data_IF_597084336220
#
_entry.id   IF_597084336220
#
_cell.length_a   1.000
_cell.length_b   1.000
_cell.length_c   1.000
_cell.angle_alpha   90.00
_cell.angle_beta   90.00
_cell.angle_gamma   90.00
#
_symmetry.space_group_name_H-M   'P 1'
#
loop_
_entity.id
_entity.type
_entity.pdbx_description
1 polymer ?
#
# COMPACT_ATOMS: atom_id res chain seq x y z
N UNK A 1 17.61 64.72 22.07
CA UNK A 1 16.77 65.44 22.50
C UNK A 1 16.26 65.29 20.61
N UNK A 2 15.11 64.86 19.99
CA UNK A 2 14.96 65.21 18.65
C UNK A 2 13.68 66.16 18.55
N UNK A 3 14.58 67.12 17.79
CA UNK A 3 13.51 68.26 17.55
C UNK A 3 12.35 67.84 17.07
N UNK A 4 11.16 68.40 17.42
CA UNK A 4 10.16 68.34 17.06
C UNK A 4 9.27 68.98 15.74
N UNK A 5 9.41 68.34 14.95
CA UNK A 5 9.31 68.62 13.35
C UNK A 5 7.84 69.56 13.40
N UNK A 6 8.31 70.64 12.76
CA UNK A 6 7.44 71.96 12.32
C UNK A 6 5.83 70.91 11.86
N UNK A 7 4.63 71.50 12.35
CA UNK A 7 3.33 71.31 11.04
C UNK A 7 3.65 71.47 10.09
N UNK A 8 3.63 71.33 8.94
CA UNK A 8 3.96 71.60 7.17
C UNK A 8 2.36 72.39 7.61
N UNK A 9 2.16 73.37 7.13
CA UNK A 9 1.25 74.44 6.35
C UNK A 9 0.31 74.22 5.23
N UNK A 10 -0.62 73.86 5.26
CA UNK A 10 -1.51 73.59 4.27
C UNK A 10 -1.15 74.10 2.79
N UNK A 11 -0.83 75.24 3.13
CA UNK A 11 -0.46 76.37 1.78
C UNK A 11 1.32 75.93 1.00
N UNK A 12 2.01 75.54 2.09
CA UNK A 12 3.32 74.87 1.61
C UNK A 12 3.18 73.76 0.79
N UNK A 13 2.07 72.63 0.91
CA UNK A 13 1.68 71.91 0.27
C UNK A 13 0.92 71.80 -0.58
N UNK A 14 0.53 73.08 -0.99
CA UNK A 14 -0.64 73.52 -1.91
C UNK A 14 0.22 73.79 -3.43
N UNK A 15 1.23 74.72 -2.54
CA UNK A 15 2.75 74.62 -3.99
C UNK A 15 3.37 73.66 -4.57
N UNK A 16 3.89 72.47 -3.48
CA UNK A 16 4.21 71.35 -4.09
C UNK A 16 2.94 70.77 -5.00
N UNK A 17 1.79 70.30 -4.53
CA UNK A 17 1.05 69.93 -5.43
C UNK A 17 0.79 70.75 -6.73
N UNK A 18 0.88 71.99 -6.64
CA UNK A 18 0.96 72.65 -8.07
C UNK A 18 2.28 72.49 -9.13
N UNK A 19 3.68 72.21 -8.14
CA UNK A 19 4.58 71.70 -8.75
C UNK A 19 4.54 70.69 -9.22
N UNK A 20 3.51 69.68 -9.43
CA UNK A 20 2.92 67.98 -9.70
C UNK A 20 3.76 67.01 -8.92
N UNK A 21 4.33 67.66 -7.50
CA UNK A 21 5.34 66.22 -7.12
C UNK A 21 4.26 65.46 -6.32
N UNK A 22 4.14 64.21 -6.42
CA UNK A 22 4.22 63.11 -5.27
C UNK A 22 4.33 63.16 -3.52
N UNK A 23 3.24 63.02 -2.87
CA UNK A 23 3.72 62.34 -1.79
C UNK A 23 4.47 61.81 -0.80
N UNK A 24 5.65 61.30 -2.03
CA UNK A 24 6.71 60.73 -1.31
C UNK A 24 7.81 61.50 -1.93
N UNK A 25 8.09 62.33 -2.64
CA UNK A 25 8.80 63.68 -3.18
C UNK A 25 8.48 64.49 -2.29
N UNK A 26 7.24 65.03 -1.83
CA UNK A 26 7.21 66.23 -1.21
C UNK A 26 7.12 66.10 0.59
N UNK A 27 7.58 64.29 0.84
CA UNK A 27 8.10 64.03 2.08
C UNK A 27 9.55 64.12 2.34
N UNK A 28 10.21 63.58 1.27
CA UNK A 28 11.13 63.80 0.98
C UNK A 28 12.13 65.00 1.29
N UNK A 29 11.61 65.92 0.43
CA UNK A 29 11.69 68.12 0.43
C UNK A 29 11.52 68.06 1.76
N UNK A 30 10.52 68.06 2.24
CA UNK A 30 10.20 68.34 3.78
C UNK A 30 11.08 67.66 4.91
N UNK A 31 11.71 66.65 4.73
CA UNK A 31 12.14 66.28 5.53
C UNK A 31 11.82 65.03 6.52
N UNK A 32 10.54 64.38 6.24
CA UNK A 32 9.61 64.43 7.13
C UNK A 32 9.54 62.33 7.02
N UNK A 33 8.64 62.31 7.86
CA UNK A 33 8.22 60.75 8.15
C UNK A 33 7.18 60.38 7.08
N UNK A 34 7.36 59.43 5.26
CA UNK A 34 6.71 59.59 5.09
C UNK A 34 5.36 58.51 5.06
N UNK A 35 5.39 58.11 6.07
CA UNK A 35 3.85 57.78 7.06
C UNK A 35 3.25 58.42 7.55
N UNK A 36 3.38 59.18 8.82
CA UNK A 36 3.17 60.50 9.21
C UNK A 36 2.60 61.60 8.21
N UNK A 37 3.33 61.48 6.94
CA UNK A 37 2.77 62.69 5.90
C UNK A 37 2.06 61.92 4.96
N UNK A 38 1.88 60.71 4.72
CA UNK A 38 0.91 60.25 3.88
C UNK A 38 -0.24 60.05 4.61
N UNK A 39 -0.41 59.83 6.15
CA UNK A 39 -1.83 59.61 6.36
C UNK A 39 -2.29 61.12 6.40
N UNK A 40 -1.41 62.57 6.80
CA UNK A 40 -1.97 63.93 7.21
C UNK A 40 -2.34 64.43 5.29
N UNK A 41 -1.54 63.91 3.95
CA UNK A 41 -2.08 63.96 3.04
C UNK A 41 -3.49 63.47 2.42
N UNK A 42 -3.50 62.18 2.91
CA UNK A 42 -4.87 61.38 2.90
C UNK A 42 -6.26 62.10 3.38
N UNK A 43 -6.02 62.92 4.91
CA UNK A 43 -6.91 63.81 5.05
C UNK A 43 -7.63 64.80 4.73
N UNK A 44 -6.68 65.50 4.13
CA UNK A 44 -6.40 66.90 3.13
C UNK A 44 -7.13 66.24 1.88
N UNK A 45 -6.57 65.08 1.74
CA UNK A 45 -7.52 64.92 0.29
C UNK A 45 -8.66 64.20 0.27
N UNK A 46 -9.27 63.96 1.67
CA UNK A 46 -10.60 63.33 2.38
C UNK A 46 -11.79 64.55 2.27
N UNK A 47 -11.21 65.67 2.63
CA UNK A 47 -11.53 67.06 3.23
C UNK A 47 -11.97 68.20 1.57
N UNK A 48 -10.48 67.82 0.80
CA UNK A 48 -10.93 68.83 -0.66
C UNK A 48 -10.11 67.91 -1.50
N UNK A 49 -10.51 67.08 -1.88
CA UNK A 49 -9.88 66.74 -3.43
C UNK A 49 -9.46 67.46 -4.57
N UNK A 50 -10.01 68.36 -4.61
CA UNK A 50 -9.72 69.48 -5.85
C UNK A 50 -8.14 69.84 -5.63
N UNK A 51 -8.17 70.43 -4.39
CA UNK A 51 -6.97 71.06 -3.63
C UNK A 51 -5.74 70.00 -3.16
N UNK A 52 -6.18 68.79 -3.15
CA UNK A 52 -5.09 68.29 -2.67
C UNK A 52 -5.53 66.48 -3.59
N UNK A 53 -4.98 66.42 -4.68
CA UNK A 53 -5.37 65.34 -5.56
C UNK A 53 -5.20 63.75 -5.20
N UNK A 54 -5.91 63.04 -4.85
CA UNK A 54 -5.65 61.60 -4.19
C UNK A 54 -4.51 60.83 -5.22
N UNK A 55 -4.76 60.89 -6.77
CA UNK A 55 -3.17 59.80 -7.46
C UNK A 55 -2.11 60.86 -6.91
N UNK A 56 -1.77 61.62 -5.99
CA UNK A 56 -0.40 62.29 -5.63
C UNK A 56 0.10 61.42 -4.36
N UNK A 57 -0.83 60.88 -3.62
CA UNK A 57 -0.63 59.88 -2.71
C UNK A 57 -0.81 58.26 -3.82
N UNK A 58 -1.87 57.89 -3.98
CA UNK A 58 -1.80 56.36 -4.54
C UNK A 58 -1.42 57.15 -5.96
N UNK A 59 0.16 56.74 -6.22
CA UNK A 59 1.15 56.18 -7.41
C UNK A 59 0.28 54.91 -7.55
N UNK A 60 1.29 54.75 -9.12
CA UNK A 60 0.71 53.12 -9.36
C UNK A 60 2.08 52.29 -8.89
N UNK A 61 2.87 52.94 -8.66
CA UNK A 61 3.95 51.86 -7.71
C UNK A 61 3.50 51.57 -6.08
N UNK A 62 2.81 52.08 -5.67
CA UNK A 62 2.68 52.53 -4.54
C UNK A 62 1.22 51.31 -4.42
N UNK A 63 0.29 52.15 -5.46
CA UNK A 63 -0.94 51.04 -5.25
C UNK A 63 -0.70 49.30 -5.18
N UNK A 64 0.29 49.22 -6.34
CA UNK A 64 0.90 47.52 -6.83
C UNK A 64 1.67 47.23 -5.30
N UNK A 65 2.37 47.52 -4.60
CA UNK A 65 3.15 47.24 -3.72
C UNK A 65 2.13 47.20 -2.58
N UNK A 66 0.80 48.04 -2.34
CA UNK A 66 -0.09 47.83 -1.58
C UNK A 66 -0.85 46.38 -1.66
N UNK A 67 -1.38 46.11 -3.13
CA UNK A 67 -2.17 45.44 -3.27
C UNK A 67 -1.86 43.92 -3.17
N UNK A 68 -0.69 43.60 -2.89
CA UNK A 68 0.26 42.65 -2.90
C UNK A 68 0.36 42.43 -1.71
N UNK A 69 0.00 43.15 -0.71
CA UNK A 69 0.00 42.92 1.00
C UNK A 69 -1.26 42.87 1.50
N UNK A 70 -2.29 43.78 1.09
CA UNK A 70 -3.06 44.31 1.92
C UNK A 70 -4.66 44.10 0.73
N UNK A 71 -5.52 43.75 1.65
CA UNK A 71 -7.17 43.57 0.46
C UNK A 71 -7.55 45.45 0.24
N UNK A 72 -8.51 45.08 -0.71
CA UNK A 72 -8.48 46.94 -1.18
C UNK A 72 -9.44 47.44 0.10
N UNK A 73 -10.01 46.93 0.94
CA UNK A 73 -10.98 47.54 1.88
C UNK A 73 -9.80 48.19 2.74
N UNK A 74 -8.96 47.65 3.02
CA UNK A 74 -7.54 48.07 4.12
C UNK A 74 -7.11 49.20 3.41
N UNK A 75 -6.64 49.19 1.82
CA UNK A 75 -6.12 50.27 1.36
C UNK A 75 -6.98 51.51 1.55
N UNK A 76 -8.61 51.21 1.16
CA UNK A 76 -9.67 52.19 1.53
C UNK A 76 -9.40 53.12 2.75
N UNK A 77 -9.35 52.23 3.70
CA UNK A 77 -9.41 52.95 5.28
C UNK A 77 -8.03 53.72 5.29
N UNK A 78 -6.95 53.43 5.06
CA UNK A 78 -5.49 53.99 5.02
C UNK A 78 -5.59 55.58 3.82
N UNK A 79 -6.44 55.43 3.30
CA UNK A 79 -6.05 56.53 1.81
C UNK A 79 -7.38 57.46 2.62
N UNK A 80 -7.90 56.80 3.35
CA UNK A 80 -9.82 57.73 3.31
C UNK A 80 -10.46 58.10 1.90
N UNK A 81 -10.50 57.01 1.75
CA UNK A 81 -11.12 56.70 0.09
C UNK A 81 -12.15 55.35 -0.08
N UNK A 82 -13.14 55.38 -1.18
CA UNK A 82 -14.23 54.20 -1.19
C UNK A 82 -13.01 53.69 -2.34
N UNK A 83 -13.83 52.18 -2.18
CA UNK A 83 -13.25 50.97 -2.78
C UNK A 83 -13.43 51.42 -4.88
N UNK A 84 -14.60 52.67 -4.51
CA UNK A 84 -14.65 52.53 -6.49
C UNK A 84 -13.19 53.70 -6.91
N UNK A 85 -13.17 54.78 -6.09
CA UNK A 85 -11.80 55.15 -6.44
C UNK A 85 -10.94 54.05 -6.54
N UNK A 86 -10.05 53.60 -5.87
CA UNK A 86 -9.36 52.70 -5.76
C UNK A 86 -9.30 51.73 -7.26
N UNK A 87 -10.23 51.28 -7.33
CA UNK A 87 -10.71 50.37 -8.82
C UNK A 87 -10.51 51.03 -10.13
N UNK A 88 -10.75 52.63 -9.82
CA UNK A 88 -10.99 53.11 -10.73
C UNK A 88 -9.74 53.69 -10.97
N UNK A 89 -8.20 53.72 -9.82
CA UNK A 89 -6.99 54.21 -10.41
C UNK A 89 -6.61 52.37 -10.65
N UNK A 90 -7.15 51.28 -10.40
CA UNK A 90 -6.24 50.06 -10.77
C UNK A 90 -6.57 49.33 -12.04
N UNK A 91 -8.01 50.28 -13.33
CA UNK A 91 -8.08 50.05 -14.21
C UNK A 91 -7.45 51.60 -15.15
N UNK A 92 -6.75 52.37 -14.68
CA UNK A 92 -6.17 53.90 -14.72
C UNK A 92 -4.30 53.21 -14.79
N UNK A 93 -4.30 52.21 -14.40
CA UNK A 93 -2.87 51.91 -14.15
C UNK A 93 -2.69 50.35 -14.84
N UNK A 94 -3.65 49.80 -14.89
CA UNK A 94 -3.02 48.71 -15.51
C UNK A 94 -3.72 47.56 -14.67
N UNK A 95 -3.76 47.76 -13.13
CA UNK A 95 -3.57 46.32 -12.92
C UNK A 95 -4.59 45.50 -12.29
N UNK A 96 -4.15 44.65 -11.84
CA UNK A 96 -5.34 43.16 -11.66
C UNK A 96 -5.53 42.68 -10.35
N UNK A 97 -6.38 42.84 -10.17
CA UNK A 97 -6.72 42.24 -9.10
C UNK A 97 -6.36 40.53 -8.34
N UNK A 98 -5.78 40.60 -7.28
CA UNK A 98 -5.23 39.04 -6.98
C UNK A 98 -6.57 38.29 -6.76
N UNK A 99 -7.02 36.64 -7.52
CA UNK A 99 -7.58 36.14 -7.49
C UNK A 99 -7.65 35.92 -6.03
N UNK A 100 -9.24 35.55 -5.76
CA UNK A 100 -10.03 35.24 -4.75
C UNK A 100 -9.95 33.97 -4.34
N UNK A 101 -10.00 33.12 -2.95
CA UNK A 101 -10.06 32.08 -2.86
C UNK A 101 -10.90 31.10 -3.81
N UNK A 102 -11.69 31.80 -4.23
CA UNK A 102 -13.20 30.76 -4.51
C UNK A 102 -12.34 30.93 -6.27
N UNK A 103 -11.83 31.75 -6.51
CA UNK A 103 -11.28 31.60 -7.92
C UNK A 103 -9.93 30.48 -8.18
N UNK A 104 -9.57 29.73 -6.92
CA UNK A 104 -8.17 29.09 -6.91
C UNK A 104 -9.09 27.97 -6.22
N UNK A 105 -10.06 27.47 -5.54
CA UNK A 105 -11.11 26.60 -4.70
C UNK A 105 -12.40 26.49 -5.79
N UNK A 106 -12.04 26.48 -6.79
CA UNK A 106 -13.22 26.84 -7.41
C UNK A 106 -14.18 25.11 -7.15
N UNK A 107 -15.96 24.87 -7.24
CA UNK A 107 -15.90 23.85 -7.28
C UNK A 107 -15.53 22.24 -7.17
N UNK A 108 -15.10 22.65 -8.94
CA UNK A 108 -14.55 21.54 -9.24
C UNK A 108 -13.07 20.63 -8.62
N UNK A 109 -12.47 21.83 -7.98
CA UNK A 109 -10.95 21.57 -7.55
C UNK A 109 -11.36 21.06 -6.41
N UNK A 110 -12.32 21.92 -5.58
CA UNK A 110 -12.72 21.37 -4.18
C UNK A 110 -13.62 20.34 -4.10
N UNK A 111 -14.19 19.39 -5.10
CA UNK A 111 -14.88 18.22 -5.48
C UNK A 111 -13.68 17.20 -5.42
N UNK A 112 -12.94 17.42 -6.63
CA UNK A 112 -11.85 16.40 -6.49
C UNK A 112 -11.18 16.54 -4.77
N UNK A 113 -10.37 17.55 -4.46
CA UNK A 113 -9.72 17.56 -3.44
C UNK A 113 -10.50 17.32 -1.88
N UNK A 114 -11.66 16.65 -2.13
CA UNK A 114 -12.47 16.69 -0.91
C UNK A 114 -13.38 15.13 -0.79
N UNK A 115 -13.92 15.11 -2.01
CA UNK A 115 -14.69 13.56 -2.33
C UNK A 115 -13.75 12.73 -3.25
N UNK A 116 -12.92 12.86 -3.81
CA UNK A 116 -11.96 12.13 -4.91
C UNK A 116 -10.63 11.88 -3.67
N UNK A 117 -9.48 12.78 -3.44
CA UNK A 117 -8.79 12.84 -2.71
C UNK A 117 -8.94 12.48 -1.14
N UNK A 118 -10.43 12.58 -1.24
CA UNK A 118 -10.80 12.29 0.41
C UNK A 118 -9.57 13.26 1.04
N UNK A 119 -9.35 14.34 1.06
CA UNK A 119 -8.80 15.17 2.43
C UNK A 119 -9.59 15.57 2.99
N UNK A 120 -9.34 16.36 4.53
CA UNK A 120 -9.74 17.12 4.99
C UNK A 120 -10.07 18.65 5.49
N UNK A 121 -11.16 19.25 5.52
CA UNK A 121 -11.17 20.43 4.88
C UNK A 121 -9.82 20.86 6.20
N UNK A 122 -9.28 20.46 7.48
CA UNK A 122 -8.48 20.98 7.23
C UNK A 122 -6.77 20.98 6.60
N UNK A 123 -6.80 19.77 5.71
CA UNK A 123 -5.49 19.83 5.13
C UNK A 123 -5.42 20.08 3.68
N UNK A 124 -6.71 20.26 3.29
CA UNK A 124 -7.07 21.56 1.99
C UNK A 124 -6.72 22.89 2.53
N UNK A 125 -7.27 23.41 4.10
CA UNK A 125 -6.80 25.29 4.32
C UNK A 125 -4.95 24.66 4.74
N UNK A 126 -4.35 23.68 5.09
CA UNK A 126 -2.94 23.83 4.92
C UNK A 126 -2.37 23.85 3.81
N UNK A 127 -2.91 23.10 2.37
CA UNK A 127 -2.65 23.53 0.83
C UNK A 127 -2.65 24.22 0.83
N UNK A 128 -3.72 25.16 1.11
CA UNK A 128 -4.20 26.57 0.20
C UNK A 128 -3.81 27.80 1.50
N UNK A 129 -3.52 27.62 2.02
CA UNK A 129 -2.91 28.77 3.28
C UNK A 129 -4.05 29.34 3.75
N UNK A 130 -5.36 28.93 3.69
CA UNK A 130 -6.54 29.59 4.38
C UNK A 130 -7.12 28.86 5.83
N UNK A 131 -8.04 29.32 5.72
CA UNK A 131 -8.38 29.08 7.65
C UNK A 131 -9.21 27.29 6.75
N UNK A 132 -9.88 27.03 7.92
CA UNK A 132 -10.82 25.91 7.89
C UNK A 132 -11.92 26.23 7.56
N UNK A 133 -12.54 27.58 8.92
CA UNK A 133 -13.94 27.98 7.89
C UNK A 133 -14.17 28.76 6.65
N UNK A 134 -13.33 28.68 5.99
CA UNK A 134 -13.19 29.20 4.64
C UNK A 134 -13.69 28.27 3.91
N UNK A 135 -12.72 27.15 3.78
CA UNK A 135 -12.97 25.58 3.11
C UNK A 135 -14.43 25.37 3.35
N UNK A 136 -14.40 25.08 4.66
CA UNK A 136 -16.28 25.05 4.92
C UNK A 136 -17.23 25.58 4.57
N UNK A 137 -17.37 26.75 4.24
CA UNK A 137 -17.90 27.72 3.79
C UNK A 137 -18.62 27.48 2.78
N UNK A 138 -16.86 27.60 1.40
CA UNK A 138 -16.69 27.25 0.30
C UNK A 138 -17.53 25.68 0.07
N UNK A 139 -17.59 24.84 0.45
CA UNK A 139 -17.68 23.54 1.01
C UNK A 139 -19.59 23.82 1.35
N UNK A 140 -19.87 24.26 2.22
CA UNK A 140 -21.43 24.61 2.25
C UNK A 140 -22.29 25.08 1.42
N UNK A 141 -21.33 26.04 0.36
CA UNK A 141 -22.11 26.95 -0.42
C UNK A 141 -22.46 26.07 -1.94
N UNK A 142 -21.32 25.02 -2.06
CA UNK A 142 -21.40 24.03 -3.02
C UNK A 142 -21.91 23.03 -2.98
N UNK A 143 -23.05 23.04 -1.84
CA UNK A 143 -23.57 21.43 -1.67
C UNK A 143 -22.62 20.47 -1.56
N UNK A 144 -21.46 20.71 -1.24
CA UNK A 144 -20.15 19.36 -1.29
C UNK A 144 -20.73 18.88 0.08
N UNK A 145 -20.74 17.54 0.41
CA UNK A 145 -21.31 17.23 1.95
C UNK A 145 -20.51 15.82 2.09
N UNK A 146 -20.54 15.45 2.92
CA UNK A 146 -19.89 14.23 3.85
C UNK A 146 -20.31 13.38 3.17
N UNK A 147 -21.86 13.46 2.78
CA UNK A 147 -22.64 11.97 2.05
C UNK A 147 -21.77 11.58 0.55
N UNK A 148 -21.40 12.75 0.01
CA UNK A 148 -20.71 12.42 -1.49
C UNK A 148 -19.17 11.54 -1.12
N UNK A 149 -18.52 11.45 -0.04
CA UNK A 149 -17.41 10.94 0.15
C UNK A 149 -17.42 9.34 0.12
N UNK A 150 -18.93 8.93 0.38
CA UNK A 150 -19.45 7.88 0.60
C UNK A 150 -19.37 7.51 -1.09
N UNK A 151 -18.42 6.63 -1.83
CA UNK A 151 -18.68 6.02 -3.12
C UNK A 151 -20.06 5.18 -2.43
N UNK A 152 -21.11 5.47 -3.85
CA UNK A 152 -21.96 4.66 -3.25
C UNK A 152 -21.70 3.34 -3.98
N UNK A 153 -20.49 3.13 -4.97
CA UNK A 153 -20.45 2.11 -5.64
C UNK A 153 -19.57 0.85 -4.74
N UNK A 154 -19.01 1.42 -3.46
CA UNK A 154 -18.19 0.09 -2.60
C UNK A 154 -19.45 0.21 -0.81
N UNK A 155 -21.03 0.42 -1.58
CA UNK A 155 -21.67 0.03 -0.06
C UNK A 155 -21.85 -1.43 -0.81
N UNK A 156 -21.56 -2.54 0.13
CA UNK A 156 -22.56 -3.77 -0.15
C UNK A 156 -23.72 -4.61 0.39
N UNK A 157 -24.46 -4.88 -1.26
CA UNK A 157 -26.03 -5.12 -1.03
C UNK A 157 -26.39 -6.21 0.65
N UNK A 158 -26.90 -5.91 0.64
CA UNK A 158 -27.28 -7.60 1.85
C UNK A 158 -27.15 -8.64 1.83
N UNK A 159 -27.29 -9.28 0.78
CA UNK A 159 -26.59 -10.29 -0.05
C UNK A 159 -25.25 -10.36 0.29
N UNK A 160 -24.27 -9.32 -0.32
CA UNK A 160 -23.11 -9.59 -0.53
C UNK A 160 -22.66 -8.82 0.99
N UNK A 161 -22.97 -8.03 1.81
CA UNK A 161 -22.79 -7.83 2.97
C UNK A 161 -22.64 -9.16 3.88
N UNK A 162 -24.20 -9.84 4.27
CA UNK A 162 -24.39 -11.26 4.42
C UNK A 162 -23.13 -12.04 4.42
N UNK A 163 -22.96 -12.76 2.96
CA UNK A 163 -21.68 -13.16 2.31
C UNK A 163 -20.43 -12.76 3.44
N UNK A 164 -20.39 -11.82 2.98
CA UNK A 164 -18.78 -10.97 3.93
C UNK A 164 -18.55 -11.51 5.31
N UNK A 165 -19.50 -11.09 5.67
CA UNK A 165 -20.11 -10.70 7.46
C UNK A 165 -20.25 -12.09 7.93
N UNK A 166 -21.12 -12.91 7.71
CA UNK A 166 -21.73 -14.29 8.03
C UNK A 166 -21.07 -15.47 7.82
N UNK A 167 -21.17 -15.65 6.12
CA UNK A 167 -20.30 -16.70 5.65
C UNK A 167 -18.72 -16.81 5.71
N UNK A 168 -18.10 -15.62 5.31
CA UNK A 168 -16.77 -15.15 5.58
C UNK A 168 -16.42 -15.33 6.28
N UNK A 169 -17.02 -14.51 7.84
CA UNK A 169 -16.73 -14.38 8.94
C UNK A 169 -15.92 -12.58 9.14
N UNK A 170 -15.82 -12.22 8.12
CA UNK A 170 -15.53 -9.85 8.04
C UNK A 170 -15.80 -9.72 9.16
N UNK A 171 -15.28 -9.08 10.05
CA UNK A 171 -15.79 -7.92 11.10
C UNK A 171 -15.96 -6.36 10.56
N UNK A 172 -16.49 -6.09 11.52
CA UNK A 172 -17.41 -5.06 11.00
C UNK A 172 -15.66 -3.51 10.83
N UNK A 173 -15.00 -3.90 11.19
CA UNK A 173 -13.47 -3.25 10.81
C UNK A 173 -12.81 -3.59 9.70
N UNK A 174 -12.54 -4.87 9.42
CA UNK A 174 -12.64 -5.37 8.16
C UNK A 174 -13.21 -4.94 6.58
N UNK A 175 -14.65 -5.43 7.09
CA UNK A 175 -15.62 -4.48 5.83
C UNK A 175 -15.28 -3.01 5.51
N UNK A 176 -14.78 -2.16 7.01
CA UNK A 176 -14.47 -0.98 6.82
C UNK A 176 -13.27 -0.90 6.40
N UNK A 177 -12.06 -1.33 6.38
CA UNK A 177 -11.22 -1.39 5.88
C UNK A 177 -11.47 -1.59 3.92
N UNK A 178 -12.20 -2.90 3.75
CA UNK A 178 -12.75 -3.35 2.61
C UNK A 178 -13.17 -2.31 2.29
N UNK A 179 -14.14 -1.68 2.01
CA UNK A 179 -15.36 -1.09 1.54
C UNK A 179 -14.61 0.78 1.26
N UNK A 180 -13.33 0.65 2.11
CA UNK A 180 -13.05 1.73 2.22
C UNK A 180 -14.11 3.26 3.51
N UNK A 181 -15.01 2.47 3.65
CA UNK A 181 -16.53 3.30 4.44
C UNK A 181 -15.93 3.14 5.93
N UNK A 182 -16.01 4.25 6.55
CA UNK A 182 -16.23 4.86 8.39
C UNK A 182 -16.53 3.77 8.82
N UNK A 183 -16.02 2.97 9.75
CA UNK A 183 -16.87 1.88 10.77
C UNK A 183 -17.68 2.08 11.33
N UNK A 184 -17.99 3.27 11.96
CA UNK A 184 -19.80 4.10 12.32
C UNK A 184 -20.75 3.72 11.20
N UNK A 185 -20.43 3.73 10.04
CA UNK A 185 -21.15 3.62 8.92
C UNK A 185 -21.66 2.23 8.88
N UNK A 186 -20.40 1.37 8.61
CA UNK A 186 -20.56 0.05 8.32
C UNK A 186 -21.67 -1.08 9.79
N UNK A 187 -21.19 -0.19 10.71
CA UNK A 187 -22.31 -0.81 12.00
C UNK A 187 -23.33 -0.68 12.15
N UNK A 188 -23.85 1.02 11.76
CA UNK A 188 -25.58 1.29 10.99
C UNK A 188 -26.29 0.51 10.04
N UNK A 189 -25.04 0.09 8.76
CA UNK A 189 -25.90 -1.05 8.03
C UNK A 189 -25.67 -2.14 8.71
N UNK A 190 -24.92 -2.53 9.21
CA UNK A 190 -25.38 -4.20 10.07
C UNK A 190 -26.85 -4.27 11.22
N UNK A 191 -26.99 -3.14 11.42
CA UNK A 191 -28.31 -2.83 12.06
C UNK A 191 -29.43 -2.78 11.67
N UNK A 192 -29.13 -1.80 10.76
CA UNK A 192 -30.41 -1.73 9.60
C UNK A 192 -30.44 -3.15 8.26
N UNK A 193 -29.73 -4.15 8.11
CA UNK A 193 -29.85 -5.23 7.49
C UNK A 193 -30.36 -6.34 8.54
N UNK A 194 -30.18 -6.41 9.98
CA UNK A 194 -30.36 -7.08 11.15
C UNK A 194 -32.13 -6.85 10.86
N UNK A 195 -32.34 -5.82 10.61
CA UNK A 195 -33.42 -5.21 10.72
C UNK A 195 -35.34 -5.56 9.67
N UNK A 196 -34.25 -5.75 8.47
CA UNK A 196 -34.93 -5.11 7.49
C UNK A 196 -35.47 -6.38 6.97
N UNK A 197 -36.53 -6.60 6.10
CA UNK A 197 -37.72 -7.37 5.53
C UNK A 197 -37.15 -8.56 4.58
N UNK A 198 -36.12 -8.91 4.92
CA UNK A 198 -35.06 -9.72 3.68
C UNK A 198 -34.95 -11.19 4.46
N UNK A 199 -34.78 -12.26 3.87
CA UNK A 199 -34.31 -13.69 4.09
C UNK A 199 -33.17 -13.53 5.36
N UNK A 200 -31.78 -12.73 4.58
CA UNK A 200 -30.72 -13.00 5.54
C UNK A 200 -30.92 -12.38 6.87
N UNK A 201 -31.91 -11.70 7.00
CA UNK A 201 -31.86 -10.39 8.22
C UNK A 201 -31.63 -10.88 9.45
N UNK A 202 -32.20 -12.32 9.64
CA UNK A 202 -32.18 -13.11 11.52
C UNK A 202 -31.10 -13.84 10.68
N UNK A 203 -29.93 -14.37 9.81
CA UNK A 203 -28.75 -15.15 10.11
C UNK A 203 -27.77 -13.66 10.28
N UNK A 204 -27.95 -12.00 9.91
CA UNK A 204 -27.00 -10.82 10.03
C UNK A 204 -27.20 -11.02 11.60
N UNK A 205 -28.37 -11.00 11.87
CA UNK A 205 -28.65 -11.00 13.60
C UNK A 205 -28.04 -12.00 15.03
N UNK A 206 -28.44 -13.10 13.88
CA UNK A 206 -28.27 -14.01 15.15
C UNK A 206 -26.32 -14.44 15.10
N UNK A 207 -25.68 -13.87 13.82
CA UNK A 207 -24.22 -14.34 13.44
C UNK A 207 -23.47 -14.09 14.75
N UNK A 208 -23.24 -15.30 15.58
CA UNK A 208 -21.99 -15.60 16.14
C UNK A 208 -20.23 -15.44 15.71
N UNK A 209 -19.58 -14.60 16.42
CA UNK A 209 -18.60 -14.34 16.19
C UNK A 209 -17.34 -15.54 15.49
N UNK A 210 -17.43 -15.61 14.42
CA UNK A 210 -16.43 -17.03 14.08
C UNK A 210 -15.06 -16.58 13.34
N UNK A 211 -14.20 -16.58 14.08
CA UNK A 211 -12.67 -15.67 14.18
C UNK A 211 -11.70 -16.79 13.47
N UNK A 212 -12.12 -18.10 12.60
CA UNK A 212 -11.24 -18.60 12.35
C UNK A 212 -10.81 -18.40 10.60
N UNK A 213 -11.09 -17.39 10.55
CA UNK A 213 -9.94 -16.91 8.95
C UNK A 213 -9.52 -15.16 9.59
N UNK A 214 -9.78 -14.46 10.49
CA UNK A 214 -9.10 -13.14 10.47
C UNK A 214 -7.44 -12.64 10.27
N UNK A 215 -7.09 -13.88 10.68
CA UNK A 215 -5.15 -13.95 9.79
C UNK A 215 -5.68 -13.76 8.42
N UNK A 216 -6.00 -14.96 7.98
CA UNK A 216 -5.90 -15.53 6.51
C UNK A 216 -6.88 -13.72 5.68
N UNK A 217 -7.72 -13.07 6.29
CA UNK A 217 -8.44 -11.97 5.92
C UNK A 217 -7.64 -10.77 6.20
N UNK A 218 -6.57 -10.47 7.13
CA UNK A 218 -6.10 -9.34 7.58
C UNK A 218 -4.77 -9.54 6.55
N UNK A 219 -4.34 -10.50 5.68
CA UNK A 219 -3.40 -11.00 4.71
C UNK A 219 -3.91 -10.70 3.02
N UNK A 220 -5.17 -11.21 3.15
CA UNK A 220 -5.18 -10.51 2.21
C UNK A 220 -5.80 -9.30 2.06
N UNK A 221 -6.51 -8.25 2.98
CA UNK A 221 -6.50 -6.41 2.97
C UNK A 221 -5.06 -5.98 2.71
N UNK A 222 -3.72 -6.98 3.22
CA UNK A 222 -2.92 -6.22 3.15
C UNK A 222 -2.06 -6.31 2.27
N UNK A 223 -2.35 -7.36 1.38
CA UNK A 223 -1.61 -7.88 0.01
C UNK A 223 -2.15 -7.76 -1.38
N UNK A 224 -3.43 -7.36 -0.83
CA UNK A 224 -4.32 -6.94 -2.32
C UNK A 224 -5.23 -5.61 -2.48
N UNK A 225 -4.62 -5.09 -3.61
CA UNK A 225 -5.78 -3.90 -3.61
C UNK A 225 -7.47 -4.03 -3.43
N UNK A 226 -8.13 -3.20 -2.74
CA UNK A 226 -9.02 -3.17 -1.65
C UNK A 226 -10.30 -3.03 -2.88
N UNK A 227 -10.10 -2.65 -4.10
CA UNK A 227 -10.82 -2.49 -4.99
C UNK A 227 -11.24 -3.80 -6.18
N UNK A 228 -10.33 -4.26 -6.16
CA UNK A 228 -9.94 -5.73 -6.86
C UNK A 228 -10.81 -7.06 -5.63
N UNK A 229 -9.76 -6.97 -4.42
CA UNK A 229 -10.07 -7.85 -3.47
C UNK A 229 -11.94 -7.57 -3.15
N UNK A 230 -12.25 -6.52 -3.20
CA UNK A 230 -13.87 -6.28 -3.11
C UNK A 230 -14.38 -6.89 -4.12
N UNK A 231 -14.28 -6.94 -5.47
CA UNK A 231 -14.57 -7.46 -6.70
C UNK A 231 -14.62 -9.19 -6.26
N UNK A 232 -13.38 -9.21 -6.31
CA UNK A 232 -12.98 -11.11 -6.34
C UNK A 232 -14.11 -11.88 -5.46
N UNK A 233 -14.17 -10.83 -3.91
CA UNK A 233 -14.86 -11.23 -2.98
C UNK A 233 -16.41 -11.02 -3.15
N UNK A 234 -17.01 -11.09 -4.30
CA UNK A 234 -18.37 -11.19 -4.82
C UNK A 234 -18.57 -12.65 -5.24
N UNK A 235 -17.25 -13.45 -6.43
CA UNK A 235 -17.73 -14.56 -7.23
C UNK A 235 -16.94 -15.66 -6.43
N UNK A 236 -16.10 -15.17 -5.36
CA UNK A 236 -14.99 -16.32 -5.11
C UNK A 236 -15.08 -16.67 -3.73
N UNK A 237 -14.73 -17.78 -3.51
CA UNK A 237 -14.56 -18.03 -1.79
C UNK A 237 -13.28 -17.60 -1.35
N UNK A 238 -13.34 -17.14 0.52
CA UNK A 238 -12.13 -16.70 0.91
C UNK A 238 -11.01 -17.43 0.46
N UNK A 239 -11.07 -18.80 0.42
CA UNK A 239 -9.73 -19.45 0.51
C UNK A 239 -9.73 -19.49 -1.56
N UNK A 240 -10.44 -19.79 -2.10
CA UNK A 240 -9.86 -18.90 -3.75
C UNK A 240 -9.62 -17.92 -3.89
N UNK A 241 -9.48 -16.98 -3.43
CA UNK A 241 -9.32 -15.67 -3.53
C UNK A 241 -7.79 -15.64 -2.43
N UNK A 242 -7.42 -16.10 -1.98
CA UNK A 242 -6.30 -16.25 -0.92
C UNK A 242 -5.13 -17.09 -2.00
N UNK A 243 -5.55 -18.25 -2.61
CA UNK A 243 -4.82 -19.01 -4.00
C UNK A 243 -4.35 -18.32 -4.63
N UNK A 244 -5.47 -17.33 -5.28
CA UNK A 244 -5.38 -16.55 -6.65
C UNK A 244 -4.32 -15.31 -6.58
N UNK A 245 -3.72 -14.88 -5.29
CA UNK A 245 -2.88 -14.13 -4.66
C UNK A 245 -1.56 -14.66 -4.34
N UNK A 246 -1.36 -16.25 -4.04
CA UNK A 246 -0.74 -16.91 -3.67
C UNK A 246 -0.36 -16.39 -2.19
N UNK A 247 -1.74 -16.41 -1.23
CA UNK A 247 -1.22 -16.01 0.24
C UNK A 247 -1.23 -16.99 1.03
N UNK A 248 -2.11 -17.98 0.27
CA UNK A 248 -1.69 -19.74 0.92
C UNK A 248 -1.33 -20.46 -0.63
N UNK A 249 -1.29 -21.87 -0.26
CA UNK A 249 -0.77 -22.92 -1.12
C UNK A 249 -2.00 -22.83 -2.49
N UNK A 250 -1.33 -23.28 -3.55
CA UNK A 250 -2.46 -23.84 -4.42
C UNK A 250 -3.36 -24.64 -4.01
N UNK A 251 -4.69 -24.83 -4.60
CA UNK A 251 -5.50 -25.83 -4.25
C UNK A 251 -4.83 -27.42 -4.64
N UNK A 252 -5.33 -28.09 -3.86
CA UNK A 252 -5.28 -29.68 -4.33
C UNK A 252 -6.09 -30.35 -5.56
N UNK A 253 -5.68 -30.99 -6.31
CA UNK A 253 -6.38 -31.25 -8.05
C UNK A 253 -7.74 -31.87 -7.10
N UNK A 254 -9.13 -31.05 -7.77
CA UNK A 254 -10.36 -31.77 -7.41
C UNK A 254 -11.00 -31.54 -5.88
N UNK A 255 -10.36 -31.02 -5.29
CA UNK A 255 -10.39 -30.52 -3.49
C UNK A 255 -10.34 -29.55 -3.33
N UNK A 256 -11.79 -28.92 -2.83
CA UNK A 256 -11.73 -27.72 -2.18
C UNK A 256 -11.08 -27.37 -1.18
N UNK A 257 -10.14 -26.20 -1.15
CA UNK A 257 -9.69 -25.89 0.37
C UNK A 257 -10.61 -25.68 1.10
N UNK A 258 -10.29 -25.84 2.82
CA UNK A 258 -10.87 -26.38 3.82
C UNK A 258 -12.02 -26.93 3.98
N UNK A 259 -11.96 -27.84 2.79
CA UNK A 259 -13.17 -29.01 3.03
C UNK A 259 -12.44 -29.86 3.97
N UNK A 260 -13.46 -30.65 4.21
CA UNK A 260 -12.90 -31.94 5.14
C UNK A 260 -11.94 -33.20 4.64
N UNK A 261 -11.82 -33.37 3.50
CA UNK A 261 -11.04 -33.84 2.39
C UNK A 261 -9.28 -33.05 2.59
N UNK A 262 -9.93 -32.16 2.09
CA UNK A 262 -8.63 -30.92 2.26
C UNK A 262 -7.99 -31.39 3.53
N UNK A 263 -8.32 -31.44 4.74
CA UNK A 263 -7.67 -31.61 5.70
C UNK A 263 -7.46 -32.47 6.30
N UNK A 264 -7.95 -33.86 5.77
CA UNK A 264 -7.22 -35.19 5.85
C UNK A 264 -6.31 -34.83 4.77
N UNK A 265 -6.00 -34.77 3.70
CA UNK A 265 -4.72 -34.87 3.07
C UNK A 265 -3.47 -33.65 3.60
N UNK A 266 -3.87 -32.51 4.12
CA UNK A 266 -2.90 -32.28 4.93
C UNK A 266 -2.41 -32.67 6.11
N UNK A 267 -2.75 -33.40 6.81
CA UNK A 267 -3.10 -34.24 8.22
C UNK A 267 -2.23 -35.28 8.04
N UNK A 268 -2.15 -35.77 6.57
CA UNK A 268 -0.97 -36.56 6.23
C UNK A 268 0.39 -36.12 6.26
N UNK A 269 0.35 -35.02 5.45
CA UNK A 269 1.63 -34.37 5.65
C UNK A 269 2.18 -33.15 6.28
N UNK A 270 1.39 -32.65 7.34
CA UNK A 270 1.44 -31.64 7.90
C UNK A 270 1.07 -31.74 9.58
N UNK A 271 1.67 -31.09 10.68
CA UNK A 271 1.33 -30.99 11.51
C UNK A 271 0.31 -30.44 11.78
N UNK A 272 -1.13 -30.13 12.45
CA UNK A 272 -1.81 -28.98 12.91
C UNK A 272 -1.12 -27.68 13.03
N UNK A 273 0.06 -27.65 13.49
CA UNK A 273 0.40 -26.74 13.68
C UNK A 273 0.90 -25.22 12.40
N UNK A 274 1.63 -26.36 11.63
CA UNK A 274 2.17 -26.18 10.42
C UNK A 274 0.76 -25.67 9.53
N UNK A 275 -0.45 -26.00 9.49
CA UNK A 275 -1.38 -26.38 8.59
C UNK A 275 -2.21 -24.55 9.18
N UNK A 276 -1.77 -24.45 10.16
CA UNK A 276 -2.82 -22.76 10.86
C UNK A 276 -1.73 -21.95 10.27
N UNK A 277 -0.29 -22.25 10.71
CA UNK A 277 0.49 -21.29 10.50
C UNK A 277 0.47 -21.10 8.48
N UNK A 278 0.88 -21.93 7.95
CA UNK A 278 0.69 -22.20 6.38
C UNK A 278 -0.76 -21.21 5.98
N UNK A 279 -2.01 -22.02 6.43
CA UNK A 279 -2.96 -21.18 6.00
C UNK A 279 -3.91 -20.02 6.30
N UNK A 280 -3.04 -19.79 7.24
CA UNK A 280 -3.37 -18.42 8.45
C UNK A 280 -4.94 -18.66 8.91
N UNK A 281 -5.66 -19.91 9.51
CA UNK A 281 -6.74 -20.24 10.17
C UNK A 281 -6.71 -20.64 11.36
N UNK A 282 -7.58 -20.50 12.24
CA UNK A 282 -7.64 -20.57 13.68
C UNK A 282 -7.45 -21.86 13.99
N UNK A 283 -7.06 -22.55 15.25
CA UNK A 283 -7.08 -23.86 15.61
C UNK A 283 -8.67 -24.34 15.84
N UNK A 284 -9.57 -23.88 16.37
CA UNK A 284 -10.50 -24.29 16.41
C UNK A 284 -11.51 -24.57 15.60
N UNK A 285 -11.31 -24.25 14.12
CA UNK A 285 -11.86 -24.74 12.85
C UNK A 285 -11.25 -25.86 12.51
N UNK A 286 -10.05 -26.01 12.88
CA UNK A 286 -9.47 -27.28 12.66
C UNK A 286 -10.07 -28.26 13.76
N UNK A 287 -10.21 -28.04 14.86
CA UNK A 287 -10.69 -29.08 15.74
C UNK A 287 -12.49 -29.63 15.88
N UNK A 288 -12.52 -28.58 15.34
CA UNK A 288 -14.15 -28.33 14.76
C UNK A 288 -14.53 -29.62 13.45
N UNK A 289 -13.97 -29.20 12.88
CA UNK A 289 -14.15 -30.31 11.39
C UNK A 289 -13.44 -31.49 11.65
N UNK A 290 -12.04 -31.78 12.21
CA UNK A 290 -11.66 -32.82 13.10
C UNK A 290 -13.10 -33.84 13.19
N UNK A 291 -13.70 -32.99 14.74
CA UNK A 291 -14.25 -34.08 15.09
C UNK A 291 -15.68 -33.99 14.47
N UNK A 292 -16.77 -33.62 13.37
CA UNK A 292 -17.25 -33.14 12.48
C UNK A 292 -17.16 -34.33 11.71
N UNK A 293 -15.93 -34.49 10.99
CA UNK A 293 -15.68 -35.78 10.09
C UNK A 293 -14.78 -37.19 10.69
N UNK A 294 -14.71 -36.95 12.12
CA UNK A 294 -13.69 -38.41 12.51
C UNK A 294 -12.71 -38.42 11.93
N UNK A 295 -11.39 -37.49 11.98
CA UNK A 295 -10.52 -37.38 11.58
C UNK A 295 -9.26 -36.95 12.60
N UNK A 296 -8.63 -37.70 12.42
CA UNK A 296 -7.18 -38.36 13.39
C UNK A 296 -5.95 -37.61 13.02
N UNK A 297 -5.00 -37.12 13.24
CA UNK A 297 -3.26 -36.39 13.21
C UNK A 297 -3.35 -37.97 12.82
N UNK A 298 -2.50 -37.83 11.89
CA UNK A 298 -1.20 -39.07 11.71
C UNK A 298 -0.67 -39.08 12.83
N UNK A 299 0.12 -39.57 13.57
CA UNK A 299 1.29 -39.52 14.41
C UNK A 299 2.60 -39.86 13.55
N UNK A 300 3.56 -38.45 14.27
CA UNK A 300 4.35 -38.07 13.88
C UNK A 300 4.68 -39.66 12.76
N UNK A 301 5.32 -40.78 14.01
CA UNK A 301 5.97 -41.22 13.80
C UNK A 301 5.30 -42.41 12.24
N UNK A 302 4.32 -42.20 12.01
CA UNK A 302 3.34 -42.69 10.98
C UNK A 302 3.70 -42.12 9.49
N UNK A 303 3.44 -41.05 9.67
CA UNK A 303 4.13 -39.79 8.22
C UNK A 303 5.51 -40.40 7.41
N UNK A 304 6.02 -41.13 8.19
CA UNK A 304 7.12 -41.93 7.70
C UNK A 304 7.27 -43.41 7.84
N UNK A 305 7.41 -43.81 6.67
CA UNK A 305 7.74 -45.49 6.65
C UNK A 305 9.01 -45.98 6.60
N UNK A 306 9.75 -46.62 6.31
CA UNK A 306 11.17 -47.33 6.32
C UNK A 306 11.29 -47.53 4.95
N UNK A 307 10.50 -47.82 4.17
CA UNK A 307 10.33 -47.74 1.97
C UNK A 307 11.23 -46.66 1.83
N UNK A 308 10.09 -45.55 2.19
CA UNK A 308 10.48 -43.73 1.71
C UNK A 308 11.35 -43.13 2.41
N UNK A 309 11.73 -43.70 3.33
CA UNK A 309 13.44 -43.18 4.18
C UNK A 309 14.03 -43.58 3.55
N UNK A 310 14.48 -45.17 3.04
CA UNK A 310 15.49 -46.47 2.14
C UNK A 310 15.59 -45.42 1.12
N UNK A 311 14.43 -44.78 0.25
CA UNK A 311 13.98 -44.48 -1.25
C UNK A 311 15.21 -42.91 -1.29
N UNK A 312 14.77 -41.67 0.02
CA UNK A 312 14.98 -40.68 -0.27
C UNK A 312 16.65 -40.75 0.99
N UNK A 313 16.88 -41.43 1.34
CA UNK A 313 18.16 -41.13 2.00
C UNK A 313 19.31 -42.24 1.27
N UNK A 314 19.15 -43.41 0.54
CA UNK A 314 19.80 -43.71 0.25
C UNK A 314 20.40 -43.64 -1.43
N UNK A 315 18.89 -43.36 -2.09
CA UNK A 315 18.90 -43.19 -3.71
C UNK A 315 19.50 -41.96 -3.82
N UNK A 316 17.98 -40.82 -2.95
CA UNK A 316 18.28 -39.77 -2.67
C UNK A 316 19.41 -38.75 -2.55
N UNK A 317 19.90 -39.41 -1.31
CA UNK A 317 20.84 -38.96 -0.89
C UNK A 317 20.40 -37.90 -0.05
N UNK A 318 19.39 -37.62 0.49
CA UNK A 318 18.84 -36.73 1.81
C UNK A 318 18.91 -36.95 2.85
N UNK A 319 19.47 -35.92 3.66
CA UNK A 319 20.08 -35.82 4.89
C UNK A 319 18.50 -36.30 6.03
N UNK A 320 18.59 -36.66 7.21
CA UNK A 320 17.61 -37.04 7.79
C UNK A 320 17.14 -35.41 8.79
N UNK A 321 18.16 -34.59 8.12
CA UNK A 321 17.18 -33.29 8.71
C UNK A 321 16.71 -32.57 7.32
N UNK A 322 16.64 -32.88 6.17
CA UNK A 322 15.82 -33.06 4.80
C UNK A 322 14.71 -34.08 4.84
N UNK A 323 14.70 -35.03 5.20
CA UNK A 323 13.73 -36.19 5.56
C UNK A 323 12.70 -35.22 6.53
N UNK A 324 13.40 -35.29 7.68
CA UNK A 324 12.27 -34.54 9.01
C UNK A 324 11.64 -33.22 8.52
N UNK A 325 12.71 -32.73 7.94
CA UNK A 325 11.49 -31.34 7.49
C UNK A 325 10.40 -31.63 6.72
N UNK A 326 10.64 -32.17 5.39
CA UNK A 326 9.84 -32.74 4.45
C UNK A 326 8.07 -33.70 4.64
N UNK A 327 8.77 -34.06 5.86
CA UNK A 327 7.42 -35.11 6.49
C UNK A 327 6.83 -34.61 7.99
N UNK A 328 7.43 -33.24 8.63
CA UNK A 328 6.91 -32.46 9.85
C UNK A 328 7.20 -33.37 10.78
N UNK A 329 8.83 -34.09 10.35
CA UNK A 329 8.66 -35.26 11.83
C UNK A 329 10.25 -34.81 12.63
N UNK A 330 10.62 -34.98 13.78
CA UNK A 330 11.63 -34.64 14.30
C UNK A 330 12.80 -35.35 13.57
N UNK A 331 14.43 -34.76 13.80
CA UNK A 331 15.63 -35.44 12.77
C UNK A 331 15.92 -36.67 13.79
N UNK A 332 15.22 -36.91 15.13
CA UNK A 332 15.68 -38.05 16.11
C UNK A 332 14.12 -39.07 15.46
N UNK A 333 13.55 -38.57 14.68
CA UNK A 333 12.38 -39.70 14.39
C UNK A 333 12.82 -40.60 13.43
N UNK A 334 13.19 -39.94 12.48
CA UNK A 334 14.31 -40.13 11.48
C UNK A 334 15.63 -40.70 11.41
N UNK A 335 16.25 -40.23 12.01
CA UNK A 335 17.70 -41.09 12.84
C UNK A 335 16.96 -42.74 13.31
N UNK A 336 16.63 -42.64 14.39
CA UNK A 336 15.43 -43.70 14.95
C UNK A 336 15.02 -44.80 14.13
N UNK A 337 14.01 -44.52 13.37
CA UNK A 337 13.75 -45.36 12.06
C UNK A 337 14.64 -46.16 11.10
N UNK A 338 15.83 -44.89 10.59
CA UNK A 338 17.06 -45.95 10.06
C UNK A 338 17.26 -46.46 10.71
N UNK A 339 17.95 -46.34 11.92
CA UNK A 339 18.65 -47.27 12.74
C UNK A 339 17.62 -48.64 12.82
N UNK A 340 16.41 -48.52 13.54
CA UNK A 340 15.55 -49.95 13.81
C UNK A 340 15.44 -50.60 12.01
N UNK A 341 15.51 -50.12 11.37
CA UNK A 341 15.21 -50.41 9.79
C UNK A 341 16.50 -50.86 9.25
N UNK A 342 17.61 -50.86 9.39
CA UNK A 342 18.99 -50.89 9.34
C UNK A 342 19.20 -50.06 7.60
N UNK A 343 18.82 -48.97 7.75
CA UNK A 343 19.18 -48.24 6.77
C UNK A 343 20.94 -47.38 7.00
N UNK A 344 21.63 -48.14 6.38
CA UNK A 344 22.91 -47.10 7.06
C UNK A 344 23.47 -46.37 6.09
N UNK A 345 24.42 -45.59 6.56
CA UNK A 345 25.26 -44.46 5.39
C UNK A 345 25.69 -45.23 4.50
N UNK A 346 26.42 -46.92 5.00
CA UNK A 346 27.33 -47.22 3.82
C UNK A 346 26.59 -47.85 2.68
N UNK A 347 25.26 -48.11 2.59
CA UNK A 347 24.37 -48.49 1.57
C UNK A 347 24.04 -47.41 0.66
N UNK A 348 24.27 -46.06 1.00
CA UNK A 348 24.10 -45.34 -0.05
C UNK A 348 24.64 -45.45 -1.54
N UNK A 349 23.71 -45.11 -2.29
CA UNK A 349 24.30 -44.79 -3.67
C UNK A 349 25.84 -44.17 -3.90
N UNK A 350 26.93 -44.56 -4.74
CA UNK A 350 28.00 -43.98 -4.84
C UNK A 350 27.64 -42.64 -6.26
N UNK A 351 28.08 -41.93 -5.76
CA UNK A 351 28.18 -40.98 -6.46
C UNK A 351 28.18 -40.69 -8.61
N UNK A 352 29.33 -42.15 -8.61
CA UNK A 352 29.09 -42.69 -10.03
C UNK A 352 27.77 -43.58 -10.29
N UNK A 353 27.00 -43.97 -9.29
CA UNK A 353 25.55 -44.14 -9.70
C UNK A 353 24.72 -43.41 -9.71
N UNK A 354 24.93 -42.34 -8.79
CA UNK A 354 23.87 -41.66 -8.97
C UNK A 354 23.73 -40.53 -10.05
N UNK A 355 25.24 -40.14 -10.68
CA UNK A 355 25.65 -39.56 -11.69
C UNK A 355 26.41 -40.37 -12.42
N UNK A 356 25.43 -40.95 -13.14
CA UNK A 356 26.12 -41.89 -14.88
C UNK A 356 26.50 -40.88 -15.52
N UNK A 357 27.16 -41.46 -16.73
CA UNK A 357 27.82 -40.59 -17.81
C UNK A 357 27.24 -39.75 -18.57
N UNK A 358 25.43 -40.26 -18.49
CA UNK A 358 24.86 -39.84 -19.72
C UNK A 358 23.74 -38.58 -18.57
N UNK A 359 23.51 -38.86 -18.01
CA UNK A 359 23.37 -37.63 -17.05
C UNK A 359 24.41 -36.42 -16.24
N UNK A 360 25.38 -37.23 -16.55
CA UNK A 360 27.12 -36.40 -16.37
C UNK A 360 26.88 -35.23 -17.58
N UNK A 361 26.77 -36.00 -19.24
CA UNK A 361 26.88 -35.27 -20.33
C UNK A 361 25.91 -34.10 -20.20
N UNK A 362 24.68 -34.34 -20.03
CA UNK A 362 23.49 -33.62 -19.79
C UNK A 362 23.73 -32.50 -19.05
N UNK A 363 24.32 -32.70 -17.43
CA UNK A 363 24.47 -31.19 -16.73
C UNK A 363 25.70 -30.82 -17.27
N UNK A 364 26.65 -31.69 -17.91
CA UNK A 364 27.99 -30.54 -18.06
C UNK A 364 28.11 -29.88 -19.06
N UNK A 365 27.52 -30.65 -20.82
CA UNK A 365 27.68 -30.54 -22.05
C UNK A 365 25.98 -29.47 -22.13
N UNK A 366 24.75 -29.43 -22.16
CA UNK A 366 23.36 -29.31 -22.61
C UNK A 366 23.35 -28.38 -21.86
N UNK A 367 22.90 -28.65 -20.68
CA UNK A 367 22.89 -27.64 -19.14
C UNK A 367 23.93 -26.36 -18.89
N UNK A 368 25.71 -26.95 -19.84
CA UNK A 368 26.27 -25.70 -19.23
C UNK A 368 26.98 -25.42 -17.42
N UNK A 369 26.86 -26.68 -16.90
CA UNK A 369 27.00 -26.72 -15.50
C UNK A 369 28.45 -26.63 -15.30
N UNK A 370 29.27 -26.03 -14.65
CA UNK A 370 30.61 -26.31 -14.02
C UNK A 370 30.87 -27.41 -13.37
N UNK A 371 32.22 -27.49 -12.98
CA UNK A 371 32.39 -28.93 -12.27
C UNK A 371 32.14 -28.22 -10.95
N UNK A 372 32.50 -26.93 -10.14
CA UNK A 372 31.67 -26.61 -9.17
C UNK A 372 30.36 -26.89 -8.71
N UNK A 373 28.84 -26.39 -10.08
CA UNK A 373 28.15 -26.22 -9.73
C UNK A 373 27.59 -27.63 -9.62
N UNK A 374 27.91 -28.78 -10.28
CA UNK A 374 27.56 -30.28 -10.36
C UNK A 374 28.36 -30.55 -9.01
N UNK A 375 29.01 -29.96 -8.29
CA UNK A 375 29.64 -30.90 -7.31
C UNK A 375 28.68 -30.19 -5.86
N UNK A 376 28.51 -29.21 -6.08
CA UNK A 376 27.23 -28.55 -5.01
C UNK A 376 25.77 -29.12 -5.44
N UNK A 377 25.54 -29.27 -6.62
CA UNK A 377 24.08 -30.42 -6.56
C UNK A 377 24.08 -31.62 -6.36
N UNK A 378 25.46 -32.28 -6.20
CA UNK A 378 25.40 -33.71 -6.41
C UNK A 378 26.17 -33.76 -4.65
N UNK A 379 26.04 -32.63 -3.75
CA UNK A 379 27.16 -32.57 -2.31
C UNK A 379 28.02 -33.46 -2.67
N UNK A 380 29.07 -33.23 -3.54
CA UNK A 380 30.26 -34.25 -4.32
C UNK A 380 31.46 -33.45 -3.93
N UNK A 381 32.39 -33.67 -3.23
CA UNK A 381 33.61 -33.02 -3.59
C UNK A 381 33.96 -32.62 -5.05
N UNK A 382 34.65 -31.91 -5.61
CA UNK A 382 34.92 -31.11 -6.70
C UNK A 382 35.95 -32.17 -7.35
N UNK A 383 36.89 -33.11 -6.61
CA UNK A 383 38.06 -33.63 -6.80
C UNK A 383 37.28 -35.13 -7.52
N UNK A 384 36.28 -35.42 -6.94
CA UNK A 384 35.47 -36.31 -7.51
C UNK A 384 34.42 -36.52 -8.59
N UNK A 385 33.80 -35.13 -8.46
CA UNK A 385 33.60 -34.93 -9.99
C UNK A 385 34.74 -34.31 -11.18
N UNK A 386 35.64 -34.25 -10.94
CA UNK A 386 36.85 -33.82 -11.76
C UNK A 386 37.39 -35.33 -12.09
N UNK A 387 37.16 -36.28 -11.20
CA UNK A 387 37.52 -37.78 -11.70
C UNK A 387 36.25 -38.39 -12.55
N UNK A 388 35.64 -38.31 -12.34
CA UNK A 388 34.21 -38.89 -13.06
C UNK A 388 34.45 -37.60 -14.35
N UNK A 389 34.45 -36.95 -14.61
CA UNK A 389 34.70 -35.96 -15.95
C UNK A 389 36.13 -37.00 -16.31
N UNK A 390 36.97 -36.97 -15.89
CA UNK A 390 38.32 -37.73 -16.75
C UNK A 390 37.20 -39.23 -17.06
N UNK A 391 36.86 -40.13 -16.14
CA UNK A 391 36.21 -41.53 -16.48
C UNK A 391 35.18 -41.32 -17.53
N UNK A 392 34.22 -40.42 -18.22
CA UNK A 392 33.67 -40.62 -18.40
C UNK A 392 33.81 -39.94 -19.36
N UNK A 393 34.55 -39.09 -19.53
CA UNK A 393 35.56 -38.49 -20.94
C UNK A 393 35.61 -40.09 -21.66
N UNK A 394 36.38 -40.74 -21.35
CA UNK A 394 36.59 -42.05 -22.38
C UNK A 394 35.50 -42.54 -22.88
N UNK A 395 34.51 -42.16 -22.39
CA UNK A 395 32.76 -42.61 -23.29
C UNK A 395 32.91 -41.56 -23.79
N UNK A 396 32.72 -40.51 -23.57
CA UNK A 396 32.08 -39.31 -23.94
C UNK A 396 33.14 -38.57 -24.50
N UNK A 397 33.77 -38.16 -25.42
CA UNK A 397 35.23 -37.55 -25.58
C UNK A 397 34.89 -36.23 -26.08
N UNK A 398 33.47 -35.70 -26.08
CA UNK A 398 33.01 -34.03 -25.98
C UNK A 398 32.88 -33.71 -24.53
N UNK A 399 32.68 -34.57 -23.25
CA UNK A 399 32.99 -33.92 -22.37
C UNK A 399 34.57 -33.61 -22.25
N UNK A 400 35.45 -34.10 -22.49
CA UNK A 400 37.01 -33.81 -22.00
C UNK A 400 37.41 -32.55 -22.86
N UNK A 401 37.02 -32.13 -23.98
CA UNK A 401 36.89 -31.00 -25.07
C UNK A 401 35.92 -29.86 -24.28
N UNK A 402 35.51 -30.07 -23.87
CA UNK A 402 34.27 -29.24 -23.47
C UNK A 402 34.38 -28.43 -22.06
N UNK A 403 34.37 -27.04 -21.87
CA UNK A 403 34.70 -26.33 -21.11
C UNK A 403 33.08 -25.25 -20.82
N UNK A 404 32.25 -25.82 -19.48
CA UNK A 404 31.40 -25.23 -18.77
C UNK A 404 31.37 -23.97 -18.23
N UNK A 405 30.99 -22.86 -18.55
CA UNK A 405 31.04 -21.44 -18.04
C UNK A 405 30.39 -21.53 -16.79
N UNK A 406 28.90 -22.61 -16.62
CA UNK A 406 28.47 -22.75 -15.56
C UNK A 406 26.99 -21.48 -15.90
N UNK A 407 25.85 -21.96 -14.88
CA UNK A 407 24.65 -21.15 -15.33
C UNK A 407 24.15 -20.34 -13.73
N UNK A 408 23.36 -19.42 -14.32
CA UNK A 408 23.11 -18.71 -13.47
C UNK A 408 22.00 -19.16 -12.36
N UNK A 409 22.43 -18.44 -10.75
CA UNK A 409 21.65 -19.55 -9.73
C UNK A 409 20.31 -19.57 -9.66
N UNK A 410 19.54 -19.07 -10.54
CA UNK A 410 18.07 -19.70 -10.46
C UNK A 410 18.08 -20.53 -11.10
N UNK A 411 18.77 -21.06 -12.24
CA UNK A 411 18.94 -22.13 -12.84
C UNK A 411 19.27 -23.38 -12.34
N UNK A 412 20.27 -22.92 -11.34
CA UNK A 412 20.61 -23.70 -10.34
C UNK A 412 20.04 -24.25 -9.27
N UNK A 413 18.95 -22.99 -9.01
CA UNK A 413 17.46 -23.58 -8.21
C UNK A 413 16.76 -24.85 -8.60
N UNK A 414 16.53 -24.02 -10.39
CA UNK A 414 15.44 -25.17 -10.79
C UNK A 414 16.51 -26.34 -10.15
N UNK A 415 17.17 -26.74 -11.25
CA UNK A 415 17.76 -28.11 -11.35
C UNK A 415 18.02 -28.82 -9.34
N UNK A 416 18.14 -28.10 -8.92
CA UNK A 416 18.16 -28.82 -7.34
C UNK A 416 17.07 -28.93 -7.22
N UNK A 417 16.14 -28.16 -7.40
CA UNK A 417 14.83 -28.68 -7.13
C UNK A 417 14.23 -30.45 -8.20
N UNK A 418 14.67 -30.05 -9.33
CA UNK A 418 14.36 -31.30 -10.10
C UNK A 418 15.01 -32.42 -10.07
N UNK A 419 16.52 -32.46 -9.55
CA UNK A 419 17.17 -33.73 -8.92
C UNK A 419 16.84 -34.29 -7.45
N UNK A 420 16.10 -33.30 -6.81
CA UNK A 420 15.82 -33.67 -5.33
C UNK A 420 14.56 -33.94 -5.56
N UNK A 421 13.68 -34.58 -6.64
CA UNK A 421 12.73 -35.16 -6.71
C UNK A 421 12.74 -35.80 -8.24
N UNK A 422 13.31 -36.41 -8.77
CA UNK A 422 13.84 -37.19 -9.72
C UNK A 422 12.77 -38.56 -9.50
N UNK A 423 12.55 -38.95 -8.74
CA UNK A 423 11.92 -40.13 -9.03
C UNK A 423 10.37 -39.78 -7.91
N UNK A 424 10.00 -38.67 -7.77
CA UNK A 424 8.49 -38.56 -7.65
C UNK A 424 7.65 -38.58 -8.71
N UNK A 425 7.99 -38.43 -9.81
CA UNK A 425 7.53 -38.51 -11.15
C UNK A 425 7.55 -39.28 -12.05
N UNK A 426 7.64 -40.47 -11.50
CA UNK A 426 7.52 -41.65 -12.06
C UNK A 426 6.42 -43.11 -11.21
N UNK A 427 5.69 -42.26 -10.86
CA UNK A 427 4.40 -43.07 -9.98
C UNK A 427 2.98 -42.90 -9.99
#
# INVERSE_FOLDING_TARGET
>A
MREAAKPYEENDILTMVNEGLNVFEMAERLNTDIELFSDFYARCSADNRTAFPIRLLITKSWLEKQLMMKPVIQICNETYTSPSVIRRLMRLYGLKQKPRLKDILTPEVLFELYVEKRLTDRKIAETFHCSIEAVKKLRAQNSITHDERISESRIPSIEYFHRLHVIMGFTIKQISLLTGQPGAYIKRLSTTYSHENHPLAAEIAAQNKYYAFQSLINQLLERVERSVLFEQLKTHSLAETAEMYNIIPPPEPGVETFSPEWLEIQLHRKTVQQIIDEYYIGINFIKVMMRESDLKPLSVTDRINPDIVRLLYLQNNWTDAEIARAFGVSVYAVSALRKKHHILPADKLTVEERLDAEEFRRLYIDEGLSLLQISSLYQTPVSKISMLKKKYGKKHPEITTHIASGVSDGRMQYLKKALKHKDFTKS
#
